data_IF_392932313752
#
_entry.id   IF_392932313752
#
_cell.length_a   1.000
_cell.length_b   1.000
_cell.length_c   1.000
_cell.angle_alpha   90.00
_cell.angle_beta   90.00
_cell.angle_gamma   90.00
#
_symmetry.space_group_name_H-M   'P 1'
#
loop_
_entity.id
_entity.type
_entity.pdbx_description
1 polymer ?
#
# COMPACT_ATOMS: atom_id res chain seq x y z
N UNK A 1 4.72 -14.38 2.60
CA UNK A 1 4.93 -15.11 1.52
C UNK A 1 4.11 -14.52 0.76
N UNK A 2 4.11 -14.81 -0.81
CA UNK A 2 3.11 -14.26 -1.58
C UNK A 2 2.06 -14.92 -1.98
N UNK A 3 1.94 -15.93 -1.46
CA UNK A 3 0.80 -16.68 -1.47
C UNK A 3 -0.02 -16.68 -0.26
N UNK A 4 -0.12 -15.80 0.85
CA UNK A 4 -0.86 -15.91 2.22
C UNK A 4 -2.15 -14.84 2.08
N UNK A 5 -3.22 -15.63 3.12
CA UNK A 5 -4.35 -15.26 3.56
C UNK A 5 -4.13 -13.93 4.00
N UNK A 6 -3.11 -14.06 4.62
CA UNK A 6 -3.35 -12.44 5.69
C UNK A 6 -2.99 -11.23 5.07
N UNK A 7 -3.40 -9.60 5.52
CA UNK A 7 -2.50 -8.73 4.71
C UNK A 7 -0.67 -8.60 4.54
N UNK A 8 -0.29 -8.76 3.61
CA UNK A 8 0.85 -8.55 3.55
C UNK A 8 1.80 -7.22 3.67
N UNK A 9 2.74 -7.98 4.56
CA UNK A 9 3.55 -6.98 5.35
C UNK A 9 5.08 -6.42 5.10
N UNK A 10 5.68 -7.16 3.82
CA UNK A 10 6.70 -6.74 3.19
C UNK A 10 6.57 -6.02 2.14
N UNK A 11 7.51 -5.16 1.52
CA UNK A 11 7.70 -5.02 0.42
C UNK A 11 7.25 -5.75 -1.08
N UNK A 12 8.45 -6.38 -0.58
CA UNK A 12 8.56 -7.93 -1.43
C UNK A 12 6.99 -8.73 -1.80
N UNK A 13 6.11 -8.29 -1.11
CA UNK A 13 5.02 -9.26 -1.02
C UNK A 13 3.98 -8.35 -1.87
N UNK A 14 3.70 -6.54 -1.74
CA UNK A 14 3.45 -5.73 -2.85
C UNK A 14 3.67 -6.17 -4.07
N UNK A 15 3.01 -7.49 -5.01
CA UNK A 15 3.93 -7.01 -6.35
C UNK A 15 2.84 -6.55 -7.16
N UNK A 16 3.62 -5.56 -8.12
CA UNK A 16 3.17 -4.36 -8.85
C UNK A 16 2.33 -3.33 -8.74
N UNK A 17 2.83 -2.90 -7.22
CA UNK A 17 2.31 -1.52 -6.68
C UNK A 17 3.30 -0.71 -6.31
N UNK A 18 4.19 -0.86 -6.66
CA UNK A 18 5.36 0.30 -6.27
C UNK A 18 5.47 1.65 -6.94
N UNK A 19 4.98 1.64 -7.71
CA UNK A 19 4.06 3.14 -8.09
C UNK A 19 3.10 4.20 -7.15
N UNK A 20 2.32 2.95 -6.88
CA UNK A 20 0.84 3.05 -6.07
C UNK A 20 1.68 4.00 -4.52
N UNK A 21 2.29 3.23 -4.31
CA UNK A 21 3.23 3.19 -2.96
C UNK A 21 4.26 4.26 -2.91
N UNK A 22 5.20 4.45 -3.94
CA UNK A 22 5.44 6.04 -3.82
C UNK A 22 4.74 7.16 -3.89
N UNK A 23 3.72 6.77 -4.45
CA UNK A 23 2.84 8.12 -4.74
C UNK A 23 1.83 8.65 -3.43
N UNK A 24 1.34 7.27 -3.04
CA UNK A 24 1.09 7.61 -1.33
C UNK A 24 1.75 7.62 -0.54
N UNK A 25 3.17 7.25 -0.24
CA UNK A 25 4.05 7.86 0.43
C UNK A 25 4.52 9.26 0.49
N UNK A 26 4.62 9.92 -1.04
CA UNK A 26 4.78 11.48 -1.58
C UNK A 26 3.56 12.29 -0.74
N UNK A 27 2.31 11.39 -0.84
CA UNK A 27 1.12 12.50 -0.65
C UNK A 27 0.75 12.59 0.96
N UNK A 28 1.19 11.58 1.38
CA UNK A 28 1.11 11.59 2.79
C UNK A 28 1.91 12.52 3.73
N UNK A 29 3.54 11.99 2.88
CA UNK A 29 4.47 13.22 3.50
C UNK A 29 4.19 15.07 3.30
N UNK A 30 3.90 14.84 2.04
CA UNK A 30 3.16 16.23 1.70
C UNK A 30 2.12 16.67 2.44
N UNK A 31 1.50 16.30 3.66
CA UNK A 31 0.51 15.95 4.51
C UNK A 31 -1.18 16.89 4.23
N UNK A 32 -1.37 15.78 3.28
CA UNK A 32 -2.59 15.60 2.28
C UNK A 32 -3.46 14.41 2.30
N UNK A 33 -4.60 14.49 2.54
CA UNK A 33 -5.62 13.76 2.61
C UNK A 33 -6.04 13.08 1.49
N UNK A 34 -5.67 11.99 1.03
CA UNK A 34 -5.73 10.87 0.40
C UNK A 34 -6.59 9.44 0.61
N UNK A 35 -7.51 9.59 -0.48
CA UNK A 35 -8.60 8.46 -0.30
C UNK A 35 -7.80 7.39 -1.45
N UNK A 36 -7.76 5.91 -0.64
CA UNK A 36 -7.30 5.00 -1.56
C UNK A 36 -8.15 4.60 -2.32
N UNK A 37 -8.93 4.05 -3.38
CA UNK A 37 -10.01 3.81 -4.39
C UNK A 37 -9.54 2.23 -5.08
N UNK A 38 -10.72 1.49 -5.05
CA UNK A 38 -10.58 -0.19 -5.98
C UNK A 38 -11.74 -0.68 -5.63
N UNK A 39 -11.67 -1.96 -6.25
CA UNK A 39 -12.40 -3.07 -5.62
C UNK A 39 -12.20 -3.93 -4.29
N UNK A 40 -13.16 -4.40 -3.60
CA UNK A 40 -12.84 -5.65 -2.99
C UNK A 40 -11.87 -6.48 -2.94
N UNK A 41 -10.75 -6.23 -2.01
CA UNK A 41 -9.64 -8.02 -2.24
C UNK A 41 -8.92 -7.55 -3.08
N UNK A 42 -8.67 -6.01 -3.90
CA UNK A 42 -7.65 -5.73 -4.58
C UNK A 42 -6.37 -5.72 -3.79
N UNK A 43 -6.07 -5.40 -2.31
CA UNK A 43 -5.07 -5.05 -1.74
C UNK A 43 -4.94 -3.46 -1.09
N UNK A 44 -5.59 -3.03 -0.99
CA UNK A 44 -5.83 -1.43 -0.65
C UNK A 44 -5.75 -1.52 0.74
N UNK A 45 -5.84 -2.33 1.61
CA UNK A 45 -5.90 -2.25 3.46
C UNK A 45 -4.20 -2.47 3.37
N UNK A 46 -3.47 -3.34 2.56
CA UNK A 46 -2.08 -3.73 2.42
C UNK A 46 -1.17 -2.62 2.19
N UNK A 47 -1.55 -2.31 0.83
CA UNK A 47 -1.16 -1.03 0.56
C UNK A 47 -0.66 0.46 1.21
N UNK A 48 -2.18 0.64 1.90
CA UNK A 48 -1.77 1.36 3.05
C UNK A 48 -1.19 1.20 3.99
N UNK A 49 -0.66 -0.14 4.53
CA UNK A 49 -0.54 -0.47 5.72
C UNK A 49 1.59 -0.63 5.52
N UNK A 50 1.80 -0.63 4.20
CA UNK A 50 2.98 -0.50 3.46
C UNK A 50 3.01 0.85 3.60
N UNK A 51 2.80 1.96 3.07
CA UNK A 51 2.93 3.10 3.53
C UNK A 51 3.38 3.67 4.60
N UNK A 52 2.27 2.90 5.39
CA UNK A 52 2.53 3.64 6.57
C UNK A 52 3.75 2.96 7.49
N UNK A 53 4.57 2.29 7.29
CA UNK A 53 5.74 1.61 7.60
C UNK A 53 6.98 2.67 6.87
N UNK A 54 6.65 2.70 5.75
CA UNK A 54 8.08 3.69 4.51
C UNK A 54 7.93 4.99 4.63
N UNK A 55 6.63 5.59 5.15
CA UNK A 55 6.57 7.06 5.05
C UNK A 55 7.26 7.34 6.41
#
# INVERSE_FOLDING_TARGET
MLFDLNPKTSSKELFGRERELEELIRLVRARRWVAVLGPRMVGKTSLVKMAMRKA
#
